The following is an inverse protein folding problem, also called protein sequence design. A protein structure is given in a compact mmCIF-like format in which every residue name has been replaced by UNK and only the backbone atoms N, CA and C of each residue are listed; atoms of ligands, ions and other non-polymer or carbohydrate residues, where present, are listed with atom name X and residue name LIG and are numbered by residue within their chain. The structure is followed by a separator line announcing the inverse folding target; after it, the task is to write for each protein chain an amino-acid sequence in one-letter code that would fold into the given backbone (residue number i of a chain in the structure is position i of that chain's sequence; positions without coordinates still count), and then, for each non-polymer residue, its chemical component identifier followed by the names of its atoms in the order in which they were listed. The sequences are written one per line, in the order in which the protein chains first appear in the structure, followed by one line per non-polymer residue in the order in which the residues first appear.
data_IF_611527891382
#
_entry.id   IF_611527891382
#
_cell.length_a   1.000
_cell.length_b   1.000
_cell.length_c   1.000
_cell.angle_alpha   90.00
_cell.angle_beta   90.00
_cell.angle_gamma   90.00
#
_symmetry.space_group_name_H-M   'P 1'
#
loop_
_entity.id
_entity.type
_entity.pdbx_description
1 polymer ?
#
# COMPACT_ATOMS: atom_id res chain seq x y z
N UNK A 1 10.54 18.95 41.97
CA UNK A 1 9.64 18.57 40.77
C UNK A 1 7.85 18.55 41.41
N UNK A 2 7.43 19.74 40.85
CA UNK A 2 6.08 20.28 41.18
C UNK A 2 5.47 19.69 39.57
N UNK A 3 4.56 18.73 40.07
CA UNK A 3 3.64 17.62 39.17
C UNK A 3 2.04 18.78 38.92
N UNK A 4 1.94 19.18 37.85
CA UNK A 4 0.67 20.07 37.89
C UNK A 4 -0.35 18.99 37.24
N UNK A 5 -0.99 18.37 38.69
CA UNK A 5 -2.08 17.44 38.87
C UNK A 5 -3.47 18.30 37.67
N UNK A 6 -4.08 18.27 37.19
CA UNK A 6 -5.41 18.63 36.23
C UNK A 6 -6.22 17.92 36.67
N UNK A 7 -7.02 17.84 38.17
CA UNK A 7 -7.73 17.36 38.95
C UNK A 7 -9.74 17.97 38.78
N UNK A 8 -9.35 19.62 38.12
CA UNK A 8 -10.86 19.68 37.85
C UNK A 8 -10.97 20.28 36.13
N UNK A 9 -11.94 19.69 35.41
CA UNK A 9 -12.24 20.71 34.39
C UNK A 9 -12.96 22.03 34.71
N UNK A 10 -11.82 23.32 33.94
CA UNK A 10 -12.41 24.96 34.54
C UNK A 10 -11.50 25.56 33.61
N UNK A 11 -12.00 25.98 32.59
CA UNK A 11 -10.84 27.10 31.91
C UNK A 11 -10.97 27.70 32.65
N UNK A 12 -8.92 28.22 33.32
CA UNK A 12 -8.26 28.75 34.09
C UNK A 12 -8.22 30.05 32.91
N UNK A 13 -8.19 31.62 33.22
CA UNK A 13 -7.66 32.42 32.42
C UNK A 13 -6.22 32.27 32.00
N UNK A 14 -5.65 31.93 31.39
CA UNK A 14 -4.42 31.72 30.65
C UNK A 14 -3.94 33.40 30.00
N UNK A 15 -2.71 33.64 30.60
CA UNK A 15 -2.41 34.92 30.36
C UNK A 15 -1.79 34.44 29.08
N UNK A 16 -1.51 36.05 28.30
CA UNK A 16 -1.58 35.79 26.59
C UNK A 16 0.63 34.69 26.35
N UNK A 17 0.99 34.89 27.12
CA UNK A 17 2.45 34.60 27.48
C UNK A 17 2.17 33.01 27.13
N UNK A 18 1.16 32.24 28.02
CA UNK A 18 1.40 31.15 29.01
C UNK A 18 0.45 30.56 27.66
N UNK A 19 -0.54 31.42 26.90
CA UNK A 19 -1.53 30.79 25.32
C UNK A 19 -0.35 30.51 24.36
N UNK A 20 0.26 31.36 24.31
CA UNK A 20 1.62 30.98 23.10
C UNK A 20 1.95 30.09 23.22
N UNK A 21 2.70 29.61 24.56
CA UNK A 21 2.79 28.11 24.65
C UNK A 21 2.13 27.26 24.37
N UNK A 22 0.85 26.89 24.39
CA UNK A 22 -0.36 26.16 24.26
C UNK A 22 -0.48 26.14 22.71
N UNK A 23 -0.16 27.26 22.07
CA UNK A 23 -0.71 27.17 20.85
C UNK A 23 0.54 26.39 19.90
N UNK A 24 2.24 26.67 20.45
CA UNK A 24 2.87 25.38 19.89
C UNK A 24 3.16 24.42 20.23
N UNK A 25 2.56 24.08 21.56
CA UNK A 25 2.54 22.82 21.71
C UNK A 25 1.17 22.56 20.13
N UNK A 26 0.27 23.21 20.63
CA UNK A 26 -0.88 22.25 19.59
C UNK A 26 -0.36 21.82 18.35
N UNK A 27 0.38 23.21 17.76
CA UNK A 27 1.26 23.10 16.46
C UNK A 27 1.94 21.72 16.33
N UNK A 28 3.02 21.39 17.19
CA UNK A 28 3.61 20.30 16.99
C UNK A 28 2.96 19.35 17.34
N UNK A 29 2.14 18.89 17.83
CA UNK A 29 0.77 17.62 18.24
C UNK A 29 0.38 17.50 17.12
N UNK A 30 0.19 18.58 15.97
CA UNK A 30 -0.50 18.90 14.49
C UNK A 30 0.33 18.05 13.84
N UNK A 31 1.29 18.39 13.81
CA UNK A 31 2.58 18.50 12.67
C UNK A 31 3.12 16.69 12.75
N UNK A 32 2.83 16.67 14.48
CA UNK A 32 3.17 14.80 14.67
C UNK A 32 1.81 13.70 14.07
N UNK A 33 0.79 14.65 14.32
CA UNK A 33 -0.35 13.66 13.47
C UNK A 33 -0.49 13.44 12.52
N UNK A 34 -0.10 14.46 11.11
CA UNK A 34 -0.14 14.57 9.93
C UNK A 34 0.91 13.43 9.91
N UNK A 35 2.36 13.67 10.36
CA UNK A 35 3.37 12.99 10.01
C UNK A 35 3.13 11.35 10.03
N UNK A 36 2.53 11.27 11.45
CA UNK A 36 1.58 9.77 11.37
C UNK A 36 0.98 9.18 10.26
N UNK A 37 -0.07 10.28 10.02
CA UNK A 37 -1.03 9.88 9.02
C UNK A 37 -0.81 9.72 7.50
N UNK A 38 0.75 10.37 7.39
CA UNK A 38 1.53 10.50 5.88
C UNK A 38 2.17 9.15 6.05
N UNK A 39 2.59 9.12 7.20
CA UNK A 39 3.07 7.19 6.87
C UNK A 39 2.22 6.13 6.90
N UNK A 40 0.68 6.23 7.41
CA UNK A 40 -0.35 4.90 6.75
C UNK A 40 -0.48 5.10 5.37
N UNK A 41 0.08 6.05 4.62
CA UNK A 41 -0.16 5.90 3.09
C UNK A 41 0.50 5.17 2.18
N UNK A 42 1.94 4.95 3.06
CA UNK A 42 2.86 4.50 2.28
C UNK A 42 2.52 2.96 2.35
N UNK A 43 3.04 1.91 0.91
CA UNK A 43 2.92 0.54 1.02
C UNK A 43 4.00 -0.01 0.17
N UNK A 44 4.40 -1.26 0.47
CA UNK A 44 5.34 -1.73 -0.74
C UNK A 44 4.82 -2.83 -1.55
N UNK A 45 4.87 -2.93 -2.31
CA UNK A 45 4.42 -4.12 -3.05
C UNK A 45 6.00 -4.88 -3.35
N UNK A 46 5.40 -6.38 -2.58
CA UNK A 46 6.90 -7.15 -3.00
C UNK A 46 6.23 -8.54 -3.98
N UNK A 47 6.72 -8.85 -4.67
CA UNK A 47 6.63 -9.75 -5.84
C UNK A 47 7.72 -10.43 -5.28
N UNK A 48 7.49 -12.61 -5.41
CA UNK A 48 8.21 -13.16 -5.58
C UNK A 48 8.05 -13.87 -6.89
N UNK A 49 8.90 -13.63 -7.51
CA UNK A 49 8.64 -14.94 -9.25
C UNK A 49 9.27 -15.86 -9.23
N UNK A 50 8.76 -16.81 -8.68
CA UNK A 50 9.61 -18.32 -9.04
C UNK A 50 9.08 -19.34 -10.42
N UNK A 51 8.36 -18.21 -11.23
CA UNK A 51 8.09 -18.56 -12.48
C UNK A 51 9.59 -19.06 -13.55
N UNK A 52 9.69 -19.65 -14.22
CA UNK A 52 10.80 -19.92 -15.32
C UNK A 52 10.95 -18.62 -16.61
N UNK A 53 9.38 -17.86 -16.68
CA UNK A 53 10.06 -16.63 -17.54
C UNK A 53 9.77 -15.20 -16.34
N UNK A 54 9.74 -14.38 -17.48
CA UNK A 54 9.58 -13.01 -16.61
C UNK A 54 8.13 -12.28 -16.58
N UNK A 55 7.88 -11.80 -15.92
CA UNK A 55 6.68 -11.63 -15.67
C UNK A 55 5.94 -9.72 -15.72
N UNK A 56 5.39 -9.34 -16.49
CA UNK A 56 4.85 -8.02 -16.45
C UNK A 56 4.05 -8.00 -15.74
N UNK A 57 3.79 -6.62 -14.66
CA UNK A 57 2.92 -6.57 -13.67
C UNK A 57 2.10 -5.10 -13.98
N UNK A 58 1.11 -4.97 -13.71
CA UNK A 58 0.66 -3.69 -13.50
C UNK A 58 -0.20 -3.51 -12.47
N UNK A 59 0.25 -2.59 -12.07
CA UNK A 59 -1.04 -2.21 -10.62
C UNK A 59 -2.20 -1.33 -11.06
N UNK A 60 -3.19 -1.76 -10.40
CA UNK A 60 -4.49 -1.38 -10.97
C UNK A 60 -4.83 -0.69 -9.56
N UNK A 61 -5.46 0.38 -9.47
CA UNK A 61 -6.41 0.85 -8.23
C UNK A 61 -7.82 1.59 -8.35
N UNK A 62 -8.53 1.45 -7.88
CA UNK A 62 -9.71 1.67 -7.91
C UNK A 62 -10.68 2.56 -6.56
N UNK A 63 -11.51 2.97 -6.61
CA UNK A 63 -12.48 3.49 -5.51
C UNK A 63 -13.17 2.21 -4.52
N UNK A 64 -13.40 1.43 -5.11
CA UNK A 64 -14.20 0.52 -4.89
C UNK A 64 -13.89 -0.76 -4.64
N UNK A 65 -14.42 -1.73 -3.69
CA UNK A 65 -13.66 -3.34 -4.16
C UNK A 65 -14.01 -3.92 -5.48
N UNK A 66 -13.72 -3.87 -6.49
CA UNK A 66 -14.27 -3.95 -7.78
C UNK A 66 -13.06 -3.64 -8.91
N UNK A 67 -12.98 -4.28 -9.96
CA UNK A 67 -12.08 -4.13 -11.11
C UNK A 67 -12.76 -3.26 -11.90
N UNK A 68 -14.39 -2.83 -12.35
CA UNK A 68 -14.81 -2.08 -12.82
C UNK A 68 -14.21 -0.66 -12.69
N UNK A 69 -13.93 0.31 -13.54
CA UNK A 69 -13.27 1.11 -13.79
C UNK A 69 -12.13 1.51 -12.85
N UNK A 70 -11.26 0.21 -12.53
CA UNK A 70 -10.08 0.38 -11.97
C UNK A 70 -9.05 1.12 -13.25
N UNK A 71 -8.30 2.11 -13.07
CA UNK A 71 -7.14 2.39 -13.56
C UNK A 71 -5.86 1.81 -13.57
N UNK A 72 -5.06 2.74 -13.86
CA UNK A 72 -3.57 1.74 -13.62
C UNK A 72 -3.33 2.77 -12.82
N UNK A 73 -2.56 2.24 -11.70
CA UNK A 73 -1.63 3.35 -11.13
C UNK A 73 -0.38 3.83 -11.15
N UNK A 74 0.21 3.04 -11.77
CA UNK A 74 2.04 3.06 -12.30
C UNK A 74 1.68 2.40 -13.69
N UNK A 75 3.21 2.97 -14.85
CA UNK A 75 3.32 2.11 -15.55
C UNK A 75 3.82 0.75 -15.24
N UNK A 76 3.60 -0.41 -16.23
CA UNK A 76 4.13 -1.86 -16.38
C UNK A 76 5.55 -1.85 -15.86
N UNK A 77 5.70 -2.98 -15.20
CA UNK A 77 7.15 -3.22 -14.55
C UNK A 77 7.20 -4.87 -14.92
N UNK A 78 8.45 -5.45 -15.35
CA UNK A 78 8.61 -6.28 -15.49
C UNK A 78 9.86 -6.96 -14.00
N UNK A 79 9.35 -7.96 -13.49
CA UNK A 79 10.01 -8.95 -12.87
C UNK A 79 10.85 -10.43 -14.01
N UNK A 80 12.19 -10.47 -13.29
CA UNK A 80 12.49 -11.21 -14.08
C UNK A 80 12.41 -12.91 -13.34
N UNK A 81 12.31 -13.37 -14.21
CA UNK A 81 12.43 -15.36 -13.72
C UNK A 81 13.24 -15.46 -12.38
N UNK A 82 12.50 -16.24 -11.49
CA UNK A 82 13.35 -16.61 -10.43
C UNK A 82 14.16 -15.71 -9.80
N UNK A 83 13.07 -14.57 -9.36
CA UNK A 83 13.89 -12.73 -9.11
C UNK A 83 13.03 -12.50 -7.88
N UNK A 84 12.93 -12.04 -7.02
CA UNK A 84 11.93 -11.03 -6.66
C UNK A 84 12.39 -9.69 -6.57
N UNK A 85 11.62 -8.71 -6.17
CA UNK A 85 11.91 -7.19 -6.73
C UNK A 85 10.65 -6.57 -5.74
N UNK A 86 10.89 -5.17 -5.23
CA UNK A 86 9.85 -4.65 -4.12
C UNK A 86 10.27 -3.10 -4.59
N UNK A 87 9.18 -2.37 -4.85
CA UNK A 87 8.53 -1.38 -5.36
C UNK A 87 7.39 -0.51 -3.80
N UNK A 88 7.59 0.94 -3.89
CA UNK A 88 7.11 1.34 -2.66
C UNK A 88 6.48 2.51 -3.32
N UNK A 89 5.34 2.40 -3.05
CA UNK A 89 3.89 3.16 -3.23
C UNK A 89 3.89 4.14 -2.37
N UNK A 90 3.66 5.06 -2.65
CA UNK A 90 3.79 6.52 -2.08
C UNK A 90 2.76 7.47 -2.94
N UNK A 91 1.71 8.77 -1.98
CA UNK A 91 0.70 9.38 -3.01
C UNK A 91 1.34 10.61 -3.76
N UNK A 92 2.34 10.23 -3.75
CA UNK A 92 2.71 11.53 -4.67
C UNK A 92 3.77 10.72 -5.82
N UNK A 93 4.20 9.51 -5.53
CA UNK A 93 4.57 8.97 -7.18
C UNK A 93 3.51 8.09 -7.65
N UNK A 94 2.43 7.43 -7.11
CA UNK A 94 1.44 6.55 -7.25
C UNK A 94 -0.18 7.83 -6.72
N UNK A 95 -0.83 7.49 -7.49
CA UNK A 95 -2.14 8.60 -7.22
C UNK A 95 -3.13 7.41 -6.05
N UNK A 96 -3.00 8.28 -5.05
CA UNK A 96 -3.98 7.25 -4.34
C UNK A 96 -5.37 6.54 -4.53
N UNK A 97 -5.00 5.35 -4.02
CA UNK A 97 -6.89 4.73 -4.29
C UNK A 97 -7.09 3.67 -3.17
N UNK A 98 -8.31 3.66 -2.83
CA UNK A 98 -8.66 2.92 -1.62
C UNK A 98 -8.28 1.38 -1.84
N UNK A 99 -8.62 0.48 -2.77
CA UNK A 99 -8.25 -0.66 -2.97
C UNK A 99 -7.58 -1.09 -4.49
N UNK A 100 -6.27 -1.59 -4.15
CA UNK A 100 -5.67 -1.84 -5.30
C UNK A 100 -5.65 -3.53 -5.61
N UNK A 101 -5.78 -3.91 -6.82
CA UNK A 101 -4.89 -5.39 -7.12
C UNK A 101 -4.22 -5.07 -8.29
N UNK A 102 -4.00 -6.40 -9.04
CA UNK A 102 -2.83 -5.98 -10.09
C UNK A 102 -3.27 -7.01 -11.05
N UNK A 103 -2.68 -6.78 -12.59
CA UNK A 103 -2.83 -7.87 -13.44
C UNK A 103 -1.37 -7.89 -13.74
N UNK A 104 -1.38 -9.03 -14.27
CA UNK A 104 0.01 -10.49 -14.81
C UNK A 104 0.24 -10.94 -15.87
N UNK A 105 1.00 -10.64 -16.71
CA UNK A 105 1.10 -11.47 -17.63
C UNK A 105 2.69 -12.00 -18.15
N UNK A 106 2.91 -13.10 -18.93
CA UNK A 106 4.03 -13.43 -19.47
C UNK A 106 4.19 -13.43 -20.98
N UNK A 107 5.11 -12.78 -21.74
CA UNK A 107 5.39 -12.81 -22.82
C UNK A 107 5.50 -14.23 -23.84
N UNK A 108 6.00 -15.04 -22.86
CA UNK A 108 6.30 -16.52 -23.14
C UNK A 108 5.45 -17.48 -22.07
N UNK A 109 4.63 -18.50 -22.18
CA UNK A 109 3.95 -19.05 -21.18
C UNK A 109 4.76 -19.98 -20.48
N UNK A 110 4.92 -19.76 -18.66
CA UNK A 110 5.72 -20.30 -18.08
C UNK A 110 5.34 -22.34 -18.02
N UNK A 111 6.25 -22.63 -17.71
CA UNK A 111 6.09 -24.21 -17.47
C UNK A 111 6.50 -24.79 -16.15
N UNK A 112 6.97 -23.94 -15.15
CA UNK A 112 7.11 -24.25 -13.77
C UNK A 112 7.16 -23.22 -12.89
N UNK A 113 6.77 -23.48 -11.17
CA UNK A 113 6.76 -22.20 -10.97
C UNK A 113 5.60 -21.26 -10.28
N UNK A 114 5.50 -20.81 -9.17
CA UNK A 114 4.63 -19.71 -9.00
C UNK A 114 4.90 -18.21 -8.90
N UNK A 115 3.74 -17.37 -8.92
CA UNK A 115 3.93 -16.19 -8.85
C UNK A 115 3.18 -15.41 -7.51
N UNK A 116 3.63 -14.88 -6.12
CA UNK A 116 3.34 -14.51 -4.87
C UNK A 116 3.72 -12.86 -5.11
N UNK A 117 2.47 -12.16 -5.01
CA UNK A 117 2.61 -10.86 -4.77
C UNK A 117 2.15 -10.85 -3.45
N UNK A 118 2.70 -9.29 -2.41
CA UNK A 118 2.48 -9.09 -1.04
C UNK A 118 2.58 -7.49 -1.27
N UNK A 119 1.46 -7.37 -0.34
CA UNK A 119 1.39 -5.89 0.37
C UNK A 119 1.80 -5.74 1.89
N UNK A 120 2.96 -4.74 1.62
CA UNK A 120 3.56 -4.89 3.13
C UNK A 120 3.14 -3.56 3.50
N UNK A 121 2.92 -3.09 4.71
CA UNK A 121 2.70 -1.68 5.09
C UNK A 121 3.65 -1.54 6.19
N UNK A 122 4.02 -0.54 6.37
CA UNK A 122 5.07 0.06 7.57
C UNK A 122 4.84 -0.42 8.97
N UNK A 123 3.67 -0.96 9.38
CA UNK A 123 3.84 -1.79 10.62
C UNK A 123 3.84 -3.02 10.44
N UNK A 124 4.35 -3.32 9.42
CA UNK A 124 4.79 -4.77 9.26
C UNK A 124 3.10 -5.90 8.84
N UNK A 125 2.29 -5.25 9.04
CA UNK A 125 1.39 -6.28 8.40
C UNK A 125 1.75 -6.37 6.55
N UNK A 126 1.30 -8.06 6.47
CA UNK A 126 1.62 -8.61 4.95
C UNK A 126 0.25 -8.90 4.54
N UNK A 127 -0.42 -8.59 3.57
CA UNK A 127 -0.92 -9.12 3.06
C UNK A 127 -0.90 -9.68 1.25
N UNK A 128 -1.10 -10.91 1.03
CA UNK A 128 -1.04 -11.58 -0.32
C UNK A 128 -2.65 -10.70 -0.94
N UNK A 129 -1.78 -9.93 -2.52
CA UNK A 129 -2.72 -9.83 -3.74
C UNK A 129 -2.71 -10.93 -4.32
N UNK A 130 -1.49 -11.76 -4.58
CA UNK A 130 -1.98 -13.05 -5.32
C UNK A 130 -1.13 -13.82 -4.86
N UNK A 131 -1.83 -15.75 -4.64
CA UNK A 131 -1.40 -16.33 -3.33
C UNK A 131 -1.41 -17.52 -4.72
N UNK A 132 0.06 -17.99 -4.82
CA UNK A 132 0.46 -19.25 -5.41
C UNK A 132 -0.25 -19.57 -7.04
N UNK A 133 -0.22 -18.14 -7.36
CA UNK A 133 -0.60 -18.31 -9.03
C UNK A 133 0.15 -18.78 -9.94
N UNK A 134 0.01 -20.06 -10.66
CA UNK A 134 0.70 -20.65 -11.86
C UNK A 134 0.16 -20.27 -13.28
N UNK A 135 1.07 -19.33 -13.66
CA UNK A 135 1.01 -18.88 -15.15
C UNK A 135 1.12 -19.81 -15.80
N UNK A 136 0.70 -20.28 -17.23
CA UNK A 136 0.36 -21.26 -18.34
C UNK A 136 -0.16 -20.84 -19.54
N UNK A 137 -0.33 -19.71 -19.70
CA UNK A 137 -0.58 -19.09 -21.10
C UNK A 137 0.46 -17.51 -20.77
N UNK A 138 -0.48 -17.20 -22.36
CA UNK A 138 0.38 -15.64 -22.17
C UNK A 138 -0.53 -14.26 -21.87
N UNK A 139 -1.85 -15.11 -21.36
CA UNK A 139 -3.45 -14.40 -21.41
C UNK A 139 -2.76 -13.03 -20.24
N UNK A 140 -3.89 -11.96 -20.24
CA UNK A 140 -3.65 -11.28 -18.88
C UNK A 140 -4.60 -11.75 -17.81
N UNK A 141 -3.77 -11.96 -17.02
CA UNK A 141 -4.71 -12.53 -15.97
C UNK A 141 -4.40 -11.67 -14.33
N UNK A 142 -5.93 -11.21 -13.77
CA UNK A 142 -6.37 -10.25 -12.92
C UNK A 142 -7.22 -10.92 -12.42
N UNK A 143 -7.84 -9.99 -10.95
CA UNK A 143 -9.26 -10.72 -10.34
C UNK A 143 -10.37 -10.89 -11.13
N UNK A 144 -10.85 -10.54 -12.02
CA UNK A 144 -11.65 -11.50 -13.35
C UNK A 144 -11.55 -12.51 -13.36
N UNK A 145 -9.91 -13.04 -14.18
CA UNK A 145 -9.82 -14.31 -14.81
C UNK A 145 -9.15 -15.04 -13.83
N UNK A 146 -8.68 -15.15 -12.60
CA UNK A 146 -7.96 -15.84 -11.55
C UNK A 146 -8.44 -15.24 -9.90
N UNK A 147 -10.01 -15.06 -9.71
CA UNK A 147 -10.71 -14.32 -8.64
C UNK A 147 -10.11 -15.23 -7.11
N UNK A 148 -9.61 -16.71 -7.21
CA UNK A 148 -8.94 -18.09 -6.32
C UNK A 148 -7.52 -17.35 -5.67
N UNK A 149 -6.71 -16.75 -6.65
CA UNK A 149 -5.64 -16.29 -6.40
C UNK A 149 -5.07 -15.11 -6.27
N UNK A 150 -5.80 -13.79 -7.04
CA UNK A 150 -5.96 -12.59 -7.12
C UNK A 150 -6.47 -11.38 -6.17
N UNK A 151 -6.76 -11.18 -5.87
CA UNK A 151 -7.20 -10.60 -4.47
C UNK A 151 -7.19 -8.86 -5.19
N UNK A 152 -7.99 -8.23 -4.49
CA UNK A 152 -8.55 -6.89 -4.51
C UNK A 152 -8.55 -6.97 -2.99
N UNK A 153 -7.98 -5.78 -2.78
CA UNK A 153 -7.17 -5.17 -1.38
C UNK A 153 -7.39 -4.14 -1.46
N UNK A 154 -7.64 -3.47 0.25
CA UNK A 154 -7.07 -2.00 0.80
C UNK A 154 -6.04 -1.93 0.55
N UNK A 155 -5.44 -0.30 0.48
CA UNK A 155 -4.06 0.03 0.02
C UNK A 155 -4.02 -0.06 1.73
#
# INVERSE_FOLDING_TARGET
MTWIGLTKKGVAVIRPDEWNLVIDALDDLKNSVDTIIQMFRYITIFVDNSLDQDVSITIKGNREPALAKSINILSAFTVAKNSTYAKTLTPDNSTYMPYITVSVSCSTAPTSGYLNIYRIRPNLTENKIVDNLAIRDTNVHDNSTDPAFIKIIQW
#
